data_IF_001600139433
#
_entry.id   IF_001600139433
#
_cell.length_a   1.000
_cell.length_b   1.000
_cell.length_c   1.000
_cell.angle_alpha   90.00
_cell.angle_beta   90.00
_cell.angle_gamma   90.00
#
_symmetry.space_group_name_H-M   'P 1'
#
loop_
_entity.id
_entity.type
_entity.pdbx_description
1 polymer ?
#
# COMPACT_ATOMS: atom_id res chain seq x y z
N UNK A 1 -0.44 -10.04 -2.15
CA UNK A 1 -0.97 -8.62 -1.30
C UNK A 1 -1.19 -7.62 -1.89
N UNK A 2 -2.02 -6.81 -1.71
CA UNK A 2 -2.61 -5.79 -2.78
C UNK A 2 -2.69 -4.31 -1.60
N UNK A 3 -2.15 -4.70 -0.99
CA UNK A 3 -1.56 -3.31 0.20
C UNK A 3 -0.41 -2.91 -0.47
N UNK A 4 -0.69 -1.22 -0.64
CA UNK A 4 0.77 -0.44 -0.95
C UNK A 4 0.87 0.18 0.28
N UNK A 5 2.26 0.81 0.55
CA UNK A 5 2.33 2.25 1.39
C UNK A 5 2.48 3.36 0.49
N UNK A 6 1.87 4.62 0.69
CA UNK A 6 2.03 5.30 0.01
C UNK A 6 2.89 6.86 0.95
N UNK A 7 3.52 7.77 0.31
CA UNK A 7 4.17 8.97 1.00
C UNK A 7 3.23 9.84 1.34
N UNK A 8 2.12 10.02 0.75
CA UNK A 8 1.14 10.77 0.05
C UNK A 8 -0.12 10.61 0.53
N UNK A 9 -1.00 10.88 1.06
CA UNK A 9 -2.38 10.81 1.62
C UNK A 9 -3.72 10.88 0.30
N UNK A 10 -2.76 11.26 -1.14
CA UNK A 10 -3.55 10.80 -2.02
C UNK A 10 -3.09 10.14 -3.19
N UNK A 11 -2.59 9.05 -2.60
CA UNK A 11 -2.36 8.05 -2.68
C UNK A 11 -1.72 7.85 -4.18
N UNK A 12 -0.83 8.72 -4.43
CA UNK A 12 0.56 9.01 -5.95
C UNK A 12 1.58 8.95 -5.96
N UNK A 13 2.12 8.89 -4.61
CA UNK A 13 3.77 8.42 -4.49
C UNK A 13 3.92 6.89 -3.37
N UNK A 14 3.49 5.90 -4.27
CA UNK A 14 4.17 5.03 -3.75
C UNK A 14 5.22 4.75 -3.46
N UNK A 15 5.53 4.19 -1.67
CA UNK A 15 6.72 3.70 -1.24
C UNK A 15 7.37 2.50 -1.81
N UNK A 16 8.59 2.35 -2.38
CA UNK A 16 9.01 1.41 -3.02
C UNK A 16 9.01 -0.08 -2.31
N UNK A 17 8.64 -1.27 -2.94
CA UNK A 17 8.19 -2.47 -2.68
C UNK A 17 9.77 -3.53 -2.43
N UNK A 18 10.57 -2.91 -2.53
CA UNK A 18 12.31 -4.01 -2.13
C UNK A 18 12.87 -3.31 -3.53
N UNK A 19 12.65 -2.40 -4.66
CA UNK A 19 13.34 -2.01 -5.77
C UNK A 19 14.27 -1.41 -5.67
N UNK A 20 14.27 -0.57 -4.77
CA UNK A 20 14.43 0.80 -4.22
C UNK A 20 13.83 2.03 -5.41
N UNK A 21 12.70 1.59 -6.22
CA UNK A 21 12.82 2.39 -7.12
C UNK A 21 12.18 4.29 -6.57
N UNK A 22 11.56 4.10 -5.67
CA UNK A 22 11.41 4.65 -4.81
C UNK A 22 10.91 5.45 -2.56
N UNK A 23 12.42 4.88 -2.51
CA UNK A 23 12.75 4.32 -0.93
C UNK A 23 12.05 5.44 0.04
N UNK A 24 11.89 5.33 1.51
CA UNK A 24 11.62 6.02 2.30
C UNK A 24 13.29 7.09 2.46
N UNK A 25 12.98 8.05 1.63
CA UNK A 25 14.16 9.10 1.52
C UNK A 25 14.18 10.04 2.63
N UNK A 26 15.11 10.31 3.66
CA UNK A 26 15.56 11.12 4.21
C UNK A 26 17.09 11.58 4.57
N UNK A 27 17.64 12.40 4.82
CA UNK A 27 18.96 12.93 5.15
C UNK A 27 18.79 13.04 7.05
N UNK A 28 19.47 12.47 7.63
CA UNK A 28 19.87 12.74 8.89
C UNK A 28 21.78 13.36 9.15
N UNK A 29 21.50 14.16 10.40
CA UNK A 29 22.61 14.30 10.91
C UNK A 29 23.24 13.53 12.00
N UNK A 30 24.06 12.40 11.66
CA UNK A 30 24.57 11.41 12.59
C UNK A 30 25.90 11.35 13.20
N UNK A 31 26.07 12.71 13.39
CA UNK A 31 27.36 13.41 14.06
C UNK A 31 26.38 13.76 15.62
N UNK A 32 25.45 14.33 15.35
CA UNK A 32 24.63 15.17 17.03
C UNK A 32 23.66 14.00 16.99
N UNK A 33 23.16 13.55 16.27
CA UNK A 33 22.02 12.33 16.07
C UNK A 33 20.69 13.19 15.00
N UNK A 34 20.09 12.85 15.08
CA UNK A 34 18.73 13.04 14.97
C UNK A 34 17.57 12.23 14.17
N UNK A 35 16.57 12.95 14.35
CA UNK A 35 15.22 12.25 14.47
C UNK A 35 14.34 12.82 13.09
N UNK A 36 13.65 12.53 12.71
CA UNK A 36 12.53 12.75 11.55
C UNK A 36 10.71 12.00 11.42
N UNK A 37 9.75 12.52 11.69
CA UNK A 37 8.59 12.00 12.02
C UNK A 37 8.22 11.88 9.96
N UNK A 38 7.32 10.95 9.69
CA UNK A 38 6.72 10.97 8.54
C UNK A 38 5.52 9.92 8.61
N UNK A 39 4.33 11.10 8.24
CA UNK A 39 2.89 10.19 8.18
C UNK A 39 2.91 9.07 6.71
N UNK A 40 2.53 8.13 6.61
CA UNK A 40 2.43 7.51 5.91
C UNK A 40 0.90 6.85 5.52
N UNK A 41 0.61 6.55 4.31
CA UNK A 41 -0.68 5.86 4.04
C UNK A 41 -0.87 4.44 3.31
N UNK A 42 -2.03 3.59 4.21
CA UNK A 42 -1.80 2.58 3.33
C UNK A 42 -2.87 2.00 2.73
N UNK A 43 -3.67 1.31 1.58
CA UNK A 43 -4.39 1.08 0.55
C UNK A 43 -4.50 0.25 -0.21
N UNK A 44 -5.51 -0.40 -0.50
CA UNK A 44 -5.68 -0.92 -1.94
C UNK A 44 -4.84 -0.93 -3.31
N UNK A 45 -4.34 -1.90 -3.71
CA UNK A 45 -4.50 -1.61 -5.56
C UNK A 45 -5.48 -0.74 -5.94
N UNK A 46 -5.19 0.35 -6.80
CA UNK A 46 -6.28 0.60 -7.24
C UNK A 46 -5.79 1.30 -8.68
N UNK A 47 -6.91 1.81 -9.64
CA UNK A 47 -6.39 2.49 -10.79
C UNK A 47 -7.84 2.94 -11.27
N UNK A 48 -7.68 4.03 -12.31
CA UNK A 48 -8.66 5.03 -13.00
C UNK A 48 -8.74 3.92 -14.22
N UNK A 49 -10.28 3.78 -14.50
CA UNK A 49 -10.65 3.65 -15.77
C UNK A 49 -10.17 4.42 -16.88
N UNK A 50 -9.21 4.21 -18.19
CA UNK A 50 -9.03 5.18 -19.01
C UNK A 50 -10.24 5.43 -19.98
N UNK A 51 -11.40 4.53 -20.35
CA UNK A 51 -12.74 4.76 -20.66
C UNK A 51 -13.69 4.10 -20.18
N UNK A 52 -14.90 4.68 -20.87
CA UNK A 52 -15.85 3.69 -20.50
C UNK A 52 -16.01 1.92 -20.39
N UNK A 53 -16.83 1.59 -19.57
CA UNK A 53 -16.84 0.39 -19.67
C UNK A 53 -18.65 -0.24 -19.86
N UNK A 54 -18.81 -0.50 -21.08
CA UNK A 54 -20.15 -0.92 -21.31
C UNK A 54 -20.75 -1.83 -20.79
N UNK A 55 -21.96 -2.71 -20.89
CA UNK A 55 -22.09 -3.80 -19.83
C UNK A 55 -22.00 -5.15 -20.26
N UNK A 56 -21.85 -5.49 -21.86
CA UNK A 56 -20.75 -6.49 -22.61
C UNK A 56 -19.57 -6.53 -22.40
N UNK A 57 -18.96 -5.37 -22.30
CA UNK A 57 -17.15 -5.76 -22.43
C UNK A 57 -16.47 -6.26 -21.45
N UNK A 58 -15.70 -6.92 -22.40
CA UNK A 58 -14.98 -8.36 -21.72
C UNK A 58 -13.31 -7.20 -21.92
N UNK A 59 -12.97 -6.01 -21.97
CA UNK A 59 -11.62 -5.66 -22.02
C UNK A 59 -11.87 -4.81 -21.30
N UNK A 60 -11.11 -4.46 -20.12
CA UNK A 60 -10.95 -3.35 -18.99
C UNK A 60 -9.82 -2.41 -19.96
N UNK A 61 -9.94 -1.18 -20.42
CA UNK A 61 -8.54 -0.37 -19.99
C UNK A 61 -8.49 0.42 -19.05
N UNK A 62 -6.93 0.71 -18.29
CA UNK A 62 -6.74 1.23 -17.01
C UNK A 62 -5.95 2.35 -17.44
N UNK A 63 -5.58 3.27 -16.55
CA UNK A 63 -4.92 4.32 -16.73
C UNK A 63 -3.86 4.20 -16.73
N UNK A 64 -3.37 3.25 -15.98
CA UNK A 64 -1.87 2.21 -15.49
C UNK A 64 -1.97 1.22 -15.07
N UNK A 65 -0.90 0.25 -15.30
CA UNK A 65 -0.92 -1.21 -15.01
C UNK A 65 -0.96 -1.19 -13.05
N UNK A 66 -1.54 -2.44 -12.80
CA UNK A 66 -0.90 -2.48 -11.11
C UNK A 66 -1.85 -3.52 -11.04
N UNK A 67 -3.18 -4.01 -11.72
CA UNK A 67 -3.33 -5.83 -11.29
C UNK A 67 -2.79 -7.10 -11.49
N UNK A 68 -2.78 -7.59 -10.90
CA UNK A 68 -2.21 -9.01 -11.14
C UNK A 68 -3.70 -9.82 -11.75
N UNK A 69 -3.18 -11.03 -12.86
CA UNK A 69 -3.89 -11.86 -13.50
C UNK A 69 -4.72 -13.10 -12.02
N UNK A 70 -5.96 -13.22 -12.47
CA UNK A 70 -6.76 -14.12 -11.52
C UNK A 70 -7.43 -13.02 -10.50
N UNK A 71 -6.73 -12.09 -10.18
CA UNK A 71 -7.49 -11.05 -9.20
C UNK A 71 -8.65 -10.91 -9.16
N UNK A 72 -9.01 -10.39 -8.09
CA UNK A 72 -10.95 -9.71 -7.98
C UNK A 72 -10.34 -8.10 -8.04
N UNK A 73 -11.24 -7.52 -9.13
CA UNK A 73 -11.27 -6.21 -8.56
C UNK A 73 -13.10 -5.84 -8.53
N UNK A 74 -12.95 -4.78 -8.12
CA UNK A 74 -14.63 -3.84 -7.51
C UNK A 74 -14.92 -2.10 -8.74
N UNK A 75 -15.71 -2.09 -8.87
CA UNK A 75 -15.92 -0.71 -9.66
C UNK A 75 -17.16 -0.57 -9.17
N UNK A 76 -17.81 0.51 -8.50
CA UNK A 76 -18.74 0.48 -7.50
C UNK A 76 -19.42 -0.33 -6.92
N UNK A 77 -20.56 -0.98 -7.39
CA UNK A 77 -21.11 -1.94 -6.93
C UNK A 77 -20.80 -3.39 -7.42
N UNK A 78 -20.26 -3.01 -9.33
CA UNK A 78 -19.69 -4.64 -9.83
C UNK A 78 -18.36 -5.22 -9.41
N UNK A 79 -18.29 -6.58 -9.29
CA UNK A 79 -17.09 -7.06 -9.01
C UNK A 79 -17.26 -7.89 -10.33
N UNK A 80 -15.53 -7.76 -10.20
CA UNK A 80 -15.20 -8.19 -11.82
C UNK A 80 -13.89 -9.21 -11.64
N UNK A 81 -13.81 -10.37 -12.18
CA UNK A 81 -12.27 -11.44 -12.40
C UNK A 81 -11.64 -10.89 -13.66
N UNK A 82 -9.80 -10.38 -13.08
CA UNK A 82 -9.68 -10.60 -13.91
C UNK A 82 -8.87 -11.78 -14.70
N UNK A 83 -8.94 -12.36 -15.81
CA UNK A 83 -8.85 -13.75 -16.82
C UNK A 83 -7.59 -13.56 -17.16
N UNK A 84 -6.96 -12.57 -17.73
CA UNK A 84 -5.59 -12.38 -18.51
C UNK A 84 -5.28 -10.55 -18.93
N UNK A 85 -4.11 -10.07 -18.83
CA UNK A 85 -3.43 -9.17 -18.89
C UNK A 85 -2.74 -8.75 -17.48
N UNK A 86 -2.92 -9.44 -16.36
CA UNK A 86 -2.04 -8.77 -15.57
C UNK A 86 -1.10 -7.95 -15.54
N UNK A 87 -0.85 -7.28 -15.13
CA UNK A 87 0.65 -6.24 -14.75
C UNK A 87 0.64 -5.40 -15.92
N UNK A 88 -0.45 -5.21 -16.71
CA UNK A 88 -0.71 -4.39 -17.81
C UNK A 88 -1.44 -3.29 -17.55
N UNK A 89 -1.84 -2.59 -18.71
CA UNK A 89 -3.14 -1.28 -18.84
C UNK A 89 -4.64 -2.01 -19.58
N UNK A 90 -4.34 -3.20 -20.49
CA UNK A 90 -5.05 -3.73 -20.81
C UNK A 90 -5.99 -4.93 -19.86
N UNK A 91 -6.93 -5.14 -20.05
CA UNK A 91 -7.24 -6.49 -18.81
C UNK A 91 -8.49 -7.37 -19.75
N UNK A 92 -7.81 -8.67 -19.70
CA UNK A 92 -9.36 -9.25 -20.17
C UNK A 92 -10.04 -9.48 -18.73
N UNK A 93 -11.47 -9.53 -18.57
CA UNK A 93 -12.40 -9.34 -17.23
C UNK A 93 -13.46 -10.45 -17.74
N UNK A 94 -13.84 -11.01 -16.53
CA UNK A 94 -15.15 -11.66 -16.37
C UNK A 94 -16.16 -10.64 -15.38
N UNK A 95 -17.22 -10.15 -15.88
CA UNK A 95 -18.48 -9.57 -15.66
C UNK A 95 -19.16 -10.05 -14.49
N UNK A 96 -19.69 -9.06 -14.11
CA UNK A 96 -20.64 -9.65 -12.31
C UNK A 96 -19.90 -10.89 -11.79
N UNK A 97 -18.83 -11.08 -11.62
CA UNK A 97 -18.11 -11.93 -10.71
C UNK A 97 -18.94 -11.86 -9.57
N UNK A 98 -19.34 -13.49 -8.27
CA UNK A 98 -19.83 -13.28 -7.25
C UNK A 98 -21.18 -13.24 -7.36
N UNK A 99 -21.54 -12.78 -8.55
CA UNK A 99 -23.26 -12.80 -8.81
C UNK A 99 -23.69 -11.62 -8.33
N UNK A 100 -22.76 -10.47 -8.65
CA UNK A 100 -22.94 -9.04 -9.05
C UNK A 100 -23.40 -8.31 -10.72
N UNK A 101 -23.89 -7.63 -10.46
CA UNK A 101 -24.42 -7.25 -11.76
C UNK A 101 -24.17 -6.28 -12.42
N UNK A 102 -23.54 -6.92 -13.85
CA UNK A 102 -22.94 -5.91 -15.11
C UNK A 102 -23.22 -4.72 -15.09
N UNK A 103 -22.49 -3.18 -14.79
CA UNK A 103 -22.73 -2.34 -14.86
C UNK A 103 -22.41 -1.52 -15.63
N UNK A 104 -22.94 -0.56 -16.33
CA UNK A 104 -22.03 0.46 -17.44
C UNK A 104 -21.41 1.41 -16.25
N UNK A 105 -19.49 1.59 -16.64
CA UNK A 105 -19.16 2.79 -15.96
C UNK A 105 -18.49 3.82 -16.53
N UNK A 106 -18.12 4.94 -16.06
CA UNK A 106 -17.30 6.03 -16.97
C UNK A 106 -15.99 6.01 -16.55
N UNK A 107 -14.99 6.85 -17.66
CA UNK A 107 -13.71 6.52 -17.64
C UNK A 107 -13.54 7.47 -16.46
N UNK A 108 -12.55 6.91 -16.16
CA UNK A 108 -11.99 7.64 -14.91
C UNK A 108 -13.03 7.45 -13.25
N UNK A 109 -13.55 6.82 -13.38
CA UNK A 109 -14.00 5.60 -12.56
C UNK A 109 -13.22 4.66 -11.91
N UNK A 110 -12.96 4.41 -10.15
CA UNK A 110 -12.13 3.99 -9.66
C UNK A 110 -12.63 2.43 -9.31
N UNK A 111 -11.41 1.60 -9.95
CA UNK A 111 -11.47 -0.28 -9.49
C UNK A 111 -10.36 0.01 -8.47
N UNK A 112 -10.71 -0.79 -7.53
CA UNK A 112 -9.94 -1.56 -6.25
C UNK A 112 -9.86 -3.34 -6.41
N UNK A 113 -8.37 -3.06 -5.52
CA UNK A 113 -8.37 -5.10 -5.39
C UNK A 113 -9.68 -5.17 -4.13
N UNK A 114 -10.63 -6.03 -4.84
CA UNK A 114 -12.12 -6.16 -4.25
C UNK A 114 -11.62 -7.38 -2.96
N UNK A 115 -10.71 -6.64 -2.30
CA UNK A 115 -10.32 -7.20 -0.78
C UNK A 115 -10.64 -6.30 0.61
N UNK A 116 -11.35 -6.95 1.23
CA UNK A 116 -11.49 -6.26 2.57
C UNK A 116 -10.65 -6.60 3.63
N UNK A 117 -9.71 -6.52 4.31
CA UNK A 117 -8.50 -6.46 5.53
C UNK A 117 -8.39 -6.17 6.56
N UNK A 118 -8.38 -7.32 7.66
CA UNK A 118 -8.22 -7.33 8.60
C UNK A 118 -6.96 -7.54 9.15
N UNK A 119 -6.65 -7.45 10.77
CA UNK A 119 -5.13 -7.71 11.76
C UNK A 119 -4.10 -6.97 10.67
N UNK A 120 -4.61 -5.77 10.79
CA UNK A 120 -3.62 -5.42 9.56
C UNK A 120 -2.32 -4.95 10.67
N UNK A 121 -0.83 -5.33 10.60
CA UNK A 121 -0.11 -4.97 11.10
C UNK A 121 0.97 -4.58 9.98
N UNK A 122 1.99 -3.19 10.53
CA UNK A 122 3.25 -2.90 9.75
C UNK A 122 4.41 -3.03 10.96
N UNK A 123 5.27 -3.90 10.62
CA UNK A 123 6.52 -4.05 11.27
C UNK A 123 7.87 -3.40 10.54
N UNK A 124 8.62 -3.35 11.07
CA UNK A 124 10.10 -2.53 10.78
C UNK A 124 10.96 -4.44 11.00
N UNK A 125 11.70 -4.54 9.63
CA UNK A 125 12.62 -5.51 9.59
C UNK A 125 13.88 -5.22 8.98
N UNK A 126 15.08 -4.81 9.97
CA UNK A 126 16.13 -5.17 9.18
C UNK A 126 16.71 -6.38 8.58
N UNK A 127 17.20 -6.51 7.67
CA UNK A 127 18.05 -7.52 6.96
C UNK A 127 19.36 -7.64 6.68
N UNK A 128 19.92 -7.07 7.05
CA UNK A 128 21.39 -7.04 7.35
C UNK A 128 22.22 -7.10 8.95
N UNK A 129 23.42 -6.83 8.38
CA UNK A 129 24.31 -7.45 9.72
C UNK A 129 24.47 -7.13 11.07
N UNK A 130 23.52 -5.97 11.41
CA UNK A 130 23.48 -4.95 12.72
C UNK A 130 22.28 -5.19 12.49
N UNK A 131 21.15 -4.96 13.74
CA UNK A 131 19.99 -4.57 13.60
C UNK A 131 19.74 -3.10 14.16
N UNK A 132 19.37 -2.88 13.08
CA UNK A 132 19.02 -1.37 13.29
C UNK A 132 17.12 -1.53 13.18
N UNK A 133 16.42 -2.35 13.02
CA UNK A 133 15.01 -1.89 13.67
C UNK A 133 14.51 -0.86 15.07
N UNK A 134 14.99 -0.63 15.83
CA UNK A 134 15.25 -0.36 16.79
C UNK A 134 15.28 1.43 16.58
N UNK A 135 15.66 1.97 15.41
CA UNK A 135 15.74 3.68 14.89
C UNK A 135 14.35 3.89 14.49
N UNK A 136 13.40 2.84 14.31
CA UNK A 136 12.75 3.09 13.68
C UNK A 136 11.16 3.09 14.71
N UNK A 137 10.34 3.67 15.14
CA UNK A 137 9.11 3.48 15.47
C UNK A 137 7.99 3.79 14.86
N UNK A 138 6.90 2.96 15.04
CA UNK A 138 5.94 3.35 14.56
C UNK A 138 4.59 3.31 15.67
N UNK A 139 3.50 3.98 14.97
CA UNK A 139 2.78 4.42 15.38
C UNK A 139 1.37 4.72 14.64
N UNK A 140 -0.04 4.54 15.56
CA UNK A 140 -1.02 4.73 14.47
C UNK A 140 -1.82 6.47 14.86
N UNK A 141 -0.90 7.23 15.30
CA UNK A 141 -1.46 8.41 15.20
C UNK A 141 0.40 9.12 15.83
N UNK A 142 -0.03 10.25 15.46
CA UNK A 142 1.64 11.46 15.56
C UNK A 142 1.42 11.13 17.50
N UNK A 143 0.38 11.70 18.18
CA UNK A 143 0.74 11.84 19.27
C UNK A 143 0.95 10.49 20.00
N UNK A 144 0.46 9.05 19.67
CA UNK A 144 1.62 8.33 20.74
C UNK A 144 2.55 7.71 20.09
N UNK A 145 3.43 8.40 19.08
CA UNK A 145 4.40 8.36 18.35
C UNK A 145 5.89 8.62 19.60
N UNK A 146 5.19 9.14 20.47
CA UNK A 146 6.99 9.36 21.35
C UNK A 146 6.87 8.45 22.33
N UNK A 147 5.53 7.89 22.20
CA UNK A 147 5.14 6.02 23.19
C UNK A 147 5.39 4.95 22.90
N UNK A 148 5.81 4.84 21.27
CA UNK A 148 5.76 3.71 21.10
C UNK A 148 6.66 3.23 20.66
N UNK A 149 7.52 1.87 21.50
CA UNK A 149 8.11 1.06 21.32
C UNK A 149 9.09 1.00 19.96
N UNK A 150 10.36 1.03 20.77
CA UNK A 150 11.53 1.22 18.83
C UNK A 150 11.63 -0.33 18.24
N UNK A 151 11.48 -0.63 17.21
CA UNK A 151 11.53 -1.84 16.67
C UNK A 151 9.86 -2.38 16.85
N UNK A 152 8.77 -1.96 17.18
CA UNK A 152 8.03 -2.59 17.59
C UNK A 152 6.84 -2.29 16.21
N UNK A 153 5.64 -3.59 15.99
CA UNK A 153 5.07 -3.29 15.46
C UNK A 153 3.80 -2.54 15.45
N UNK A 154 3.18 -1.57 14.58
CA UNK A 154 1.85 -1.25 14.80
C UNK A 154 0.68 -1.84 14.31
N UNK A 155 -0.41 -2.13 14.92
CA UNK A 155 -1.56 -2.19 14.41
C UNK A 155 -2.16 -1.14 14.26
N UNK A 156 -3.24 -1.16 12.82
CA UNK A 156 -3.78 -0.11 12.44
C UNK A 156 -5.51 -0.34 12.32
N UNK A 157 -5.61 -1.41 12.62
CA UNK A 157 -7.46 -1.75 12.31
C UNK A 157 -7.72 -2.54 11.02
N UNK A 158 -8.94 -2.75 11.44
CA UNK A 158 -9.06 -3.05 9.48
C UNK A 158 -9.67 -2.29 8.86
N UNK A 159 -9.87 -2.48 7.28
CA UNK A 159 -10.13 -1.32 6.91
C UNK A 159 -11.37 -2.15 5.32
N UNK A 160 -12.04 -1.47 4.56
CA UNK A 160 -12.67 -2.21 3.69
C UNK A 160 -11.94 -1.51 2.83
N UNK A 161 -12.09 -1.90 1.47
CA UNK A 161 -11.20 -2.07 0.12
C UNK A 161 -11.23 -0.68 -0.07
N UNK A 162 -12.42 -0.10 -0.38
CA UNK A 162 -11.76 2.03 -0.83
C UNK A 162 -11.09 2.22 0.39
N UNK A 163 -11.34 1.88 1.46
CA UNK A 163 -10.93 2.80 2.49
C UNK A 163 -8.78 2.79 2.65
N UNK A 164 -8.69 3.98 2.87
CA UNK A 164 -7.30 4.35 3.35
C UNK A 164 -7.03 4.41 4.76
N UNK A 165 -5.81 3.82 5.03
CA UNK A 165 -5.69 3.85 6.68
C UNK A 165 -4.52 5.19 6.61
N UNK A 166 -3.96 5.54 8.20
CA UNK A 166 -2.41 6.05 7.47
C UNK A 166 -1.60 5.90 9.06
N UNK A 167 -0.69 5.53 9.42
CA UNK A 167 -0.03 5.98 10.39
C UNK A 167 1.64 6.61 10.27
N UNK A 168 1.77 7.03 11.73
CA UNK A 168 3.61 7.93 11.51
C UNK A 168 4.80 6.62 12.03
N UNK A 169 5.62 7.28 11.36
CA UNK A 169 7.20 6.72 11.43
C UNK A 169 7.83 7.56 11.66
N UNK A 170 8.36 7.06 12.75
CA UNK A 170 10.02 8.09 13.20
C UNK A 170 11.32 7.46 12.75
N UNK A 171 11.93 7.93 12.24
CA UNK A 171 13.32 7.69 12.21
C UNK A 171 14.16 7.99 12.95
N UNK A 172 15.07 8.02 14.14
CA UNK A 172 16.03 8.52 14.95
C UNK A 172 17.38 7.75 14.38
N UNK A 173 18.61 8.70 14.02
CA UNK A 173 19.57 7.96 14.29
C UNK A 173 20.49 8.87 15.54
N UNK A 174 21.24 7.48 16.02
CA UNK A 174 21.87 7.90 17.58
C UNK A 174 23.26 9.07 17.06
N UNK A 175 23.24 9.84 18.10
CA UNK A 175 24.69 10.89 18.07
C UNK A 175 26.17 10.08 17.65
N UNK A 176 27.33 10.18 17.01
CA UNK A 176 27.99 9.55 16.58
C UNK A 176 28.26 8.06 15.32
N UNK A 177 26.99 8.52 14.44
CA UNK A 177 26.34 7.09 13.30
C UNK A 177 27.47 7.75 12.49
N UNK A 178 28.33 6.97 11.57
CA UNK A 178 29.13 7.41 10.51
C UNK A 178 28.25 7.58 9.05
N UNK A 179 28.31 8.54 8.19
CA UNK A 179 27.35 8.31 7.31
C UNK A 179 27.43 7.38 6.29
N UNK A 180 26.00 6.55 5.97
CA UNK A 180 25.73 5.83 5.38
C UNK A 180 24.97 5.56 5.11
N UNK A 181 24.13 4.89 3.91
CA UNK A 181 22.55 4.33 3.39
C UNK A 181 22.29 3.41 4.05
N UNK A 182 21.25 3.11 4.25
CA UNK A 182 20.69 2.36 4.91
C UNK A 182 19.38 1.72 3.99
N UNK A 183 19.77 0.77 3.24
CA UNK A 183 19.02 0.09 2.47
C UNK A 183 18.17 -0.93 2.38
N UNK A 184 18.14 -1.89 3.68
CA UNK A 184 18.02 -3.19 4.42
C UNK A 184 16.92 -2.79 5.37
N UNK A 185 16.52 -1.57 6.09
CA UNK A 185 15.42 -1.28 6.73
C UNK A 185 14.22 -1.35 5.56
N UNK A 186 13.34 -2.26 5.99
CA UNK A 186 12.06 -2.95 5.41
C UNK A 186 11.04 -2.84 6.28
N UNK A 187 9.32 -1.84 5.54
CA UNK A 187 8.19 -1.75 6.19
C UNK A 187 7.89 -3.57 5.91
N UNK A 188 7.06 -4.30 7.07
CA UNK A 188 6.52 -4.56 6.37
C UNK A 188 5.00 -4.91 6.39
N UNK A 189 4.42 -5.09 5.75
CA UNK A 189 2.73 -5.29 5.89
C UNK A 189 2.63 -6.53 6.19
N UNK A 190 1.63 -7.38 7.35
CA UNK A 190 0.90 -8.29 7.48
C UNK A 190 -0.69 -7.75 7.40
N UNK A 191 -1.40 -8.74 6.97
CA UNK A 191 -3.19 -8.69 7.17
C UNK A 191 -3.58 -10.00 6.58
N UNK A 192 -4.85 -10.16 7.28
CA UNK A 192 -5.68 -11.16 6.89
C UNK A 192 -6.67 -10.73 5.58
N UNK A 193 -6.69 -11.09 4.39
CA UNK A 193 -7.21 -10.59 3.33
C UNK A 193 -8.52 -11.72 3.25
N UNK A 194 -9.78 -10.61 2.96
CA UNK A 194 -11.31 -11.79 2.65
C UNK A 194 -11.60 -10.77 1.18
N UNK A 195 -12.05 -11.61 1.01
CA UNK A 195 -12.65 -10.95 -0.60
C UNK A 195 -14.13 -10.45 -0.16
N UNK A 196 -14.46 -9.49 -0.68
CA UNK A 196 -15.55 -8.48 -0.89
C UNK A 196 -16.59 -9.59 -1.52
N UNK A 197 -17.57 -10.20 -0.92
CA UNK A 197 -18.64 -11.06 -1.27
C UNK A 197 -20.41 -10.30 -0.79
#
# INVERSE_FOLDING_TARGET
MTLHIYMDAALTDPLSEGDLSNPDQDVFNGTDGDSKDRQLFLANEWATLAQALSIDDVVLELTAPGFASTELIVIGAEQLRIVNGGGTSSLTIERGYGGTQPAEHQAGALAYSAYDYSQIQVQVTDTAETDESSWVRLAASQEHLDSADPGASVDLGPKNYSASLSFWRRITVPAGTPVQNKTDLKLRVTAMESPIL
#
